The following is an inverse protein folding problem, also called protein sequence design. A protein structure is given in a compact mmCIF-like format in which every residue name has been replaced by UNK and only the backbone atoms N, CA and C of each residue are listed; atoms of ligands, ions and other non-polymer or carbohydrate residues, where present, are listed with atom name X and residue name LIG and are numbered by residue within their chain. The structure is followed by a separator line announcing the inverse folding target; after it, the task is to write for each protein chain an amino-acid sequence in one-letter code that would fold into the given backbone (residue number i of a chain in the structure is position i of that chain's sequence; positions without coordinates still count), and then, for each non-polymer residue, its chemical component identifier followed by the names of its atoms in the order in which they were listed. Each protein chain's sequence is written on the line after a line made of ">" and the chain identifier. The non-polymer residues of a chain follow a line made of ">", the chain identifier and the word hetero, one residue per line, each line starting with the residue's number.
data_IF_579880427357
#
_entry.id   IF_579880427357
#
_cell.length_a   1.000
_cell.length_b   1.000
_cell.length_c   1.000
_cell.angle_alpha   90.00
_cell.angle_beta   90.00
_cell.angle_gamma   90.00
#
_symmetry.space_group_name_H-M   'P 1'
#
loop_
_entity.id
_entity.type
_entity.pdbx_description
1 polymer ?
#
# COMPACT_ATOMS: atom_id res chain seq x y z
N UNK A 1 5.97 -4.68 1.91
CA UNK A 1 5.20 -5.45 2.81
C UNK A 1 4.47 -4.64 3.60
N UNK A 2 5.60 -4.45 4.52
CA UNK A 2 4.73 -3.86 6.22
C UNK A 2 4.68 -2.67 6.45
N UNK A 3 4.65 -2.00 5.46
CA UNK A 3 4.37 -0.32 5.47
C UNK A 3 3.08 0.06 5.06
N UNK A 4 2.34 -0.58 5.18
CA UNK A 4 0.75 0.10 4.60
C UNK A 4 0.01 0.81 6.11
N UNK A 5 0.26 -0.11 7.43
CA UNK A 5 -0.48 0.73 8.55
C UNK A 5 0.26 1.95 9.19
N UNK A 6 1.62 2.03 8.54
CA UNK A 6 2.22 3.37 8.66
C UNK A 6 1.84 4.44 7.79
N UNK A 7 1.43 4.25 6.62
CA UNK A 7 1.10 5.13 5.88
C UNK A 7 -0.63 5.53 6.40
N UNK A 8 -1.48 4.57 6.13
CA UNK A 8 -2.62 4.42 7.07
C UNK A 8 -2.80 5.61 7.83
N UNK A 9 -1.94 5.55 9.55
CA UNK A 9 -1.35 6.41 10.32
C UNK A 9 -1.37 8.02 10.10
N UNK A 10 -1.03 8.30 9.14
CA UNK A 10 -0.47 9.68 8.65
C UNK A 10 -1.10 10.31 7.32
N UNK A 11 -2.80 9.55 7.51
CA UNK A 11 -3.63 10.04 6.78
C UNK A 11 -3.93 11.59 6.14
N UNK A 12 -3.67 12.17 7.52
CA UNK A 12 -3.82 13.58 7.18
C UNK A 12 -2.47 14.24 6.72
N UNK A 13 -1.62 13.57 6.38
CA UNK A 13 -0.21 14.54 5.49
C UNK A 13 0.68 12.94 4.96
N UNK A 14 -0.12 12.70 3.68
CA UNK A 14 0.93 11.82 2.83
C UNK A 14 2.76 12.08 2.62
N UNK A 15 2.93 13.17 2.52
CA UNK A 15 4.27 13.66 2.60
C UNK A 15 5.01 13.37 3.70
N UNK A 16 4.58 13.30 5.13
CA UNK A 16 5.24 12.79 5.98
C UNK A 16 4.91 11.61 6.45
N UNK A 17 4.21 10.25 5.59
CA UNK A 17 3.91 9.05 5.64
C UNK A 17 5.28 8.82 4.07
N UNK A 18 5.39 9.68 3.31
CA UNK A 18 6.34 9.43 2.08
C UNK A 18 7.74 9.06 2.92
N UNK A 19 7.97 10.32 4.19
CA UNK A 19 9.36 10.61 4.54
C UNK A 19 9.32 9.64 6.07
N UNK A 20 8.41 9.27 6.60
CA UNK A 20 8.41 8.22 7.72
C UNK A 20 8.62 6.63 6.90
N UNK A 21 7.90 6.71 5.66
CA UNK A 21 8.46 5.39 4.83
C UNK A 21 9.85 4.72 4.40
N UNK A 22 10.89 6.09 4.22
CA UNK A 22 12.01 6.12 4.09
C UNK A 22 12.57 5.51 5.18
N UNK A 23 12.53 6.03 6.43
CA UNK A 23 12.88 5.64 8.29
C UNK A 23 12.52 4.87 8.51
N UNK A 24 11.34 4.07 8.36
CA UNK A 24 11.23 2.52 8.42
C UNK A 24 11.93 1.17 7.17
N UNK A 25 11.98 1.91 6.32
CA UNK A 25 12.82 0.93 5.35
C UNK A 25 14.06 0.55 5.70
N UNK A 26 14.75 1.69 6.00
CA UNK A 26 16.24 1.47 6.15
C UNK A 26 17.09 0.38 6.96
N UNK A 27 16.58 0.35 8.04
CA UNK A 27 16.65 -0.93 8.82
C UNK A 27 17.05 -2.40 8.14
N UNK A 28 16.32 -2.46 7.03
CA UNK A 28 16.26 -3.87 6.32
C UNK A 28 16.36 -3.64 4.58
N UNK A 29 16.34 -2.55 4.26
CA UNK A 29 16.24 -2.04 2.77
C UNK A 29 16.70 -0.70 2.58
N UNK A 30 18.51 -1.03 2.05
CA UNK A 30 19.21 -0.46 2.20
C UNK A 30 19.21 0.38 0.29
N UNK A 31 19.15 -0.31 -0.32
CA UNK A 31 18.58 -0.17 -1.85
C UNK A 31 17.78 1.07 -2.35
N UNK A 32 17.75 1.84 -3.19
CA UNK A 32 16.87 2.83 -3.19
C UNK A 32 15.73 2.68 -3.55
N UNK A 33 15.26 1.80 -4.66
CA UNK A 33 14.42 0.93 -5.37
C UNK A 33 13.27 0.03 -4.09
N UNK A 34 14.33 -0.69 -2.63
CA UNK A 34 13.60 -0.76 -1.76
C UNK A 34 12.82 0.35 -1.21
N UNK A 35 13.36 1.58 -1.07
CA UNK A 35 12.86 2.63 -0.12
C UNK A 35 12.11 2.99 -1.13
N UNK A 36 12.24 3.43 -2.66
CA UNK A 36 11.24 3.78 -3.76
C UNK A 36 9.60 2.68 -3.28
N UNK A 37 9.95 1.88 -3.26
CA UNK A 37 8.67 0.69 -2.92
C UNK A 37 8.01 1.08 -1.73
N UNK A 38 8.93 1.30 -0.85
CA UNK A 38 8.15 1.40 0.75
C UNK A 38 7.11 3.08 0.54
N UNK A 39 8.15 3.66 -0.13
CA UNK A 39 7.62 5.49 0.02
C UNK A 39 6.16 5.43 -0.71
N UNK A 40 5.92 4.18 -2.29
CA UNK A 40 4.87 4.22 -2.78
C UNK A 40 3.55 3.19 -2.27
N UNK A 41 4.03 2.49 -1.28
CA UNK A 41 2.93 1.71 -0.61
C UNK A 41 1.90 2.54 0.55
N UNK A 42 3.40 3.46 1.49
CA UNK A 42 3.19 3.84 2.56
C UNK A 42 2.23 5.15 2.08
N UNK A 43 2.44 5.70 0.54
CA UNK A 43 1.76 6.91 0.26
C UNK A 43 0.15 6.90 -0.65
N UNK A 44 0.35 5.58 -0.73
CA UNK A 44 -1.07 5.00 -1.16
C UNK A 44 -1.39 4.58 -0.26
N UNK A 45 -1.68 4.30 0.58
CA UNK A 45 -2.29 3.85 2.22
C UNK A 45 -3.00 4.59 3.00
N UNK A 46 -1.90 5.99 3.38
CA UNK A 46 -2.12 7.13 3.62
C UNK A 46 -3.40 7.98 2.83
N UNK A 47 -3.22 7.66 1.27
CA UNK A 47 -4.69 8.64 0.66
C UNK A 47 -5.30 7.69 0.46
N UNK A 48 -5.85 6.33 0.61
CA UNK A 48 -6.57 5.46 0.79
C UNK A 48 -7.72 5.72 2.15
N UNK A 49 -6.55 5.79 3.35
CA UNK A 49 -6.99 6.09 4.37
C UNK A 49 -7.88 7.74 4.49
N UNK A 50 -7.06 8.37 3.91
CA UNK A 50 -7.80 10.35 3.78
C UNK A 50 -9.36 10.14 3.06
N UNK A 51 -9.51 9.15 2.00
CA UNK A 51 -10.36 9.72 1.44
C UNK A 51 -11.82 8.74 2.25
N UNK A 52 -11.52 8.16 3.38
CA UNK A 52 -12.35 7.47 4.17
C UNK A 52 -13.48 6.40 3.08
N UNK A 53 -14.77 6.81 3.56
CA UNK A 53 -16.18 6.04 3.09
C UNK A 53 -16.03 6.12 1.58
N UNK A 54 -15.40 7.14 1.09
CA UNK A 54 -15.63 7.35 -0.33
C UNK A 54 -14.20 6.85 -1.36
N UNK A 55 -14.28 5.97 -2.24
CA UNK A 55 -13.00 5.42 -2.67
C UNK A 55 -12.34 6.74 -3.44
N UNK A 56 -11.24 7.02 -3.58
CA UNK A 56 -10.87 7.94 -5.01
C UNK A 56 -10.51 6.76 -6.27
N UNK A 57 -11.00 7.96 -7.24
CA UNK A 57 -10.76 7.44 -8.36
C UNK A 57 -9.48 6.77 -9.09
N UNK A 58 -8.63 5.74 -9.14
CA UNK A 58 -7.81 5.04 -9.25
C UNK A 58 -6.65 6.25 -10.46
N UNK A 59 -7.34 6.33 -11.04
CA UNK A 59 -5.99 7.53 -11.90
C UNK A 59 -5.66 8.42 -11.19
N UNK A 60 -6.39 9.26 -10.54
CA UNK A 60 -6.05 10.18 -9.40
C UNK A 60 -5.61 9.88 -8.51
N UNK A 61 -5.43 8.98 -7.84
CA UNK A 61 -4.66 8.06 -6.78
C UNK A 61 -3.45 7.89 -7.04
N UNK A 62 -3.13 7.19 -8.56
CA UNK A 62 -1.78 7.17 -8.90
C UNK A 62 -1.00 8.42 -9.23
N UNK A 63 -1.88 9.11 -9.53
CA UNK A 63 -1.56 10.72 -10.09
C UNK A 63 -0.82 11.41 -8.81
N UNK A 64 -1.27 11.30 -8.03
CA UNK A 64 -1.09 11.62 -6.37
C UNK A 64 0.12 10.73 -5.60
N UNK A 65 -0.04 9.67 -5.41
CA UNK A 65 1.47 8.56 -5.36
C UNK A 65 2.85 8.99 -6.19
N UNK A 66 2.40 9.13 -7.50
CA UNK A 66 3.08 9.76 -8.58
C UNK A 66 4.37 10.99 -7.92
N UNK A 67 3.37 12.09 -7.43
CA UNK A 67 4.14 13.20 -7.38
C UNK A 67 4.74 13.26 -5.86
N UNK A 68 4.88 12.16 -4.91
CA UNK A 68 5.54 12.20 -3.65
C UNK A 68 6.66 10.62 -4.13
N UNK A 69 6.44 9.71 -4.95
CA UNK A 69 7.59 8.55 -5.50
C UNK A 69 9.18 9.35 -5.54
N UNK A 70 9.81 8.85 -5.34
CA UNK A 70 11.34 9.60 -5.83
C UNK A 70 11.58 8.59 -7.38
N UNK A 71 12.18 9.26 -8.36
CA UNK A 71 12.48 9.09 -9.55
C UNK A 71 12.95 7.28 -9.01
N UNK A 72 12.79 6.53 -9.95
CA UNK A 72 13.10 5.20 -9.67
C UNK A 72 12.61 4.22 -11.00
N UNK A 73 13.10 3.32 -10.67
CA UNK A 73 12.20 1.96 -11.33
C UNK A 73 10.71 1.75 -11.02
N UNK A 74 10.98 1.38 -9.93
CA UNK A 74 9.09 1.63 -9.03
C UNK A 74 8.44 2.57 -9.78
N UNK A 75 8.77 4.16 -9.68
CA UNK A 75 8.45 5.13 -10.45
C UNK A 75 7.91 5.09 -11.29
N UNK A 76 8.84 4.64 -12.65
CA UNK A 76 9.00 4.03 -14.15
C UNK A 76 7.51 2.77 -14.35
N UNK A 77 7.62 2.48 -13.34
CA UNK A 77 6.79 0.91 -13.04
C UNK A 77 5.23 1.81 -12.89
N UNK A 78 5.03 2.74 -11.86
CA UNK A 78 3.64 3.33 -11.42
C UNK A 78 3.25 3.88 -12.32
N UNK A 79 3.73 4.61 -13.71
CA UNK A 79 3.46 5.59 -14.94
C UNK A 79 2.86 4.35 -15.88
N UNK A 80 3.32 3.16 -15.80
CA UNK A 80 2.82 2.18 -16.59
C UNK A 80 1.63 1.58 -16.01
N UNK A 81 1.80 1.21 -14.57
CA UNK A 81 0.37 1.39 -13.99
C UNK A 81 -0.27 2.13 -14.10
N UNK A 82 -0.49 3.25 -14.23
CA UNK A 82 -1.10 4.41 -14.32
C UNK A 82 -2.00 4.41 -15.98
N UNK A 83 -1.37 3.45 -17.00
CA UNK A 83 -1.52 3.54 -18.21
C UNK A 83 -2.22 1.74 -18.81
N UNK A 84 -2.24 1.25 -17.08
CA UNK A 84 -3.04 -0.17 -17.56
C UNK A 84 -4.18 -0.51 -16.88
N UNK A 85 -4.73 0.74 -16.30
CA UNK A 85 -5.85 0.58 -15.42
C UNK A 85 -7.09 0.36 -16.40
N UNK A 86 -6.83 0.17 -17.86
CA UNK A 86 -8.36 -0.20 -18.42
C UNK A 86 -7.75 -1.65 -18.70
N UNK A 87 -7.21 -2.33 -18.63
CA UNK A 87 -7.04 -3.55 -18.64
C UNK A 87 -7.13 -4.52 -17.67
N UNK A 88 -8.40 -5.45 -17.72
CA UNK A 88 -8.89 -6.30 -17.13
C UNK A 88 -8.26 -7.98 -16.94
N UNK A 89 -7.16 -8.11 -17.95
CA UNK A 89 -6.48 -9.42 -17.94
C UNK A 89 -4.82 -9.47 -16.88
N UNK A 90 -5.39 -9.95 -15.63
CA UNK A 90 -4.34 -9.71 -14.57
C UNK A 90 -2.82 -10.19 -14.83
N UNK A 91 -3.26 -11.45 -15.68
CA UNK A 91 -1.92 -12.05 -15.90
C UNK A 91 -1.26 -11.40 -17.15
N UNK A 92 -1.70 -10.56 -18.15
CA UNK A 92 -0.86 -9.03 -18.90
C UNK A 92 -0.55 -7.88 -18.04
N UNK A 93 -1.19 -8.04 -17.14
CA UNK A 93 -1.07 -6.44 -16.32
C UNK A 93 0.68 -7.08 -15.61
N UNK A 94 0.54 -8.25 -15.10
CA UNK A 94 1.64 -8.73 -13.84
C UNK A 94 2.93 -9.24 -15.19
N UNK A 95 2.51 -9.51 -16.42
CA UNK A 95 3.69 -9.74 -16.97
C UNK A 95 4.62 -8.15 -17.62
N UNK A 96 3.92 -7.28 -17.70
CA UNK A 96 4.19 -5.85 -17.95
C UNK A 96 4.76 -5.48 -16.76
N UNK A 97 4.17 -5.32 -15.46
CA UNK A 97 4.44 -4.70 -14.41
C UNK A 97 5.28 -5.45 -13.01
N UNK A 98 5.20 -6.66 -13.23
CA UNK A 98 5.89 -7.99 -12.26
C UNK A 98 4.83 -8.36 -11.86
N UNK A 99 5.19 -9.37 -10.74
CA UNK A 99 3.97 -10.05 -9.31
C UNK A 99 5.23 -10.27 -8.84
N UNK A 100 6.41 -9.72 -8.43
CA UNK A 100 7.37 -10.38 -7.22
C UNK A 100 7.88 -11.53 -7.62
N UNK A 101 7.99 -12.25 -8.73
CA UNK A 101 9.12 -13.42 -8.54
C UNK A 101 10.18 -12.65 -9.23
N UNK A 102 10.92 -12.05 -9.12
CA UNK A 102 12.07 -11.58 -8.78
C UNK A 102 12.53 -11.40 -7.26
N UNK A 103 11.61 -10.76 -6.09
CA UNK A 103 11.93 -10.37 -4.87
C UNK A 103 11.91 -9.08 -5.27
N UNK A 104 11.75 -8.10 -5.93
CA UNK A 104 12.60 -6.92 -6.14
C UNK A 104 11.37 -5.98 -6.07
N UNK A 105 11.66 -4.40 -5.43
CA UNK A 105 10.32 -3.62 -5.26
C UNK A 105 9.98 -3.34 -6.56
N UNK A 106 10.65 -3.10 -7.78
CA UNK A 106 10.17 -2.56 -9.61
C UNK A 106 9.47 -3.97 -9.93
N UNK A 107 9.82 -5.46 -9.07
CA UNK A 107 8.98 -6.02 -9.65
C UNK A 107 7.61 -6.42 -9.12
N UNK A 108 7.24 -5.63 -8.14
CA UNK A 108 6.25 -6.18 -6.81
C UNK A 108 5.41 -5.17 -6.98
N UNK A 109 6.23 -3.63 -6.60
CA UNK A 109 5.26 -2.45 -6.21
C UNK A 109 4.03 -2.11 -7.40
N UNK A 110 4.66 -1.97 -8.63
CA UNK A 110 3.85 -1.41 -9.39
C UNK A 110 2.57 -2.28 -9.93
N UNK A 111 2.54 -3.58 -9.83
CA UNK A 111 1.74 -4.43 -9.98
C UNK A 111 0.23 -4.55 -8.36
N UNK A 112 0.69 -4.00 -7.39
CA UNK A 112 0.26 -4.01 -6.43
C UNK A 112 -0.39 -2.62 -6.08
N UNK A 113 -0.21 -1.71 -6.19
CA UNK A 113 -0.67 -0.05 -6.25
C UNK A 113 -1.53 0.07 -7.69
N UNK A 114 -1.58 -0.96 -8.80
CA UNK A 114 -2.43 -0.81 -9.63
C UNK A 114 -3.71 -1.92 -9.02
N UNK A 115 -3.36 -3.38 -8.51
CA UNK A 115 -4.19 -3.96 -8.47
C UNK A 115 -4.99 -3.05 -7.19
N UNK A 116 -4.63 -2.79 -6.01
CA UNK A 116 -5.27 -1.95 -4.69
C UNK A 116 -6.40 -0.67 -5.19
N UNK A 117 -5.87 -0.18 -6.16
CA UNK A 117 -6.08 1.43 -6.84
C UNK A 117 -7.48 0.61 -7.27
N UNK A 118 -7.56 -0.31 -8.14
CA UNK A 118 -8.80 -0.63 -8.95
C UNK A 118 -9.84 -1.41 -7.82
N UNK A 119 -9.72 -1.47 -7.14
CA UNK A 119 -10.25 -2.65 -6.05
C UNK A 119 -10.52 -1.85 -4.52
N UNK A 120 -10.01 -0.18 -4.44
CA UNK A 120 -10.81 0.25 -3.51
C UNK A 120 -12.23 0.12 -2.84
N UNK A 121 -12.24 -0.60 -1.72
CA UNK A 121 -13.55 -0.84 -0.93
C UNK A 121 -14.36 -2.21 -1.15
N UNK A 122 -13.19 -2.81 -1.72
CA UNK A 122 -13.73 -4.58 -2.12
C UNK A 122 -12.48 -5.40 -1.74
N UNK A 123 -12.66 -5.61 -0.75
CA UNK A 123 -11.09 -6.13 -0.38
C UNK A 123 -11.25 -7.87 -1.12
N UNK A 124 -11.75 -8.46 -0.82
CA UNK A 124 -12.09 -9.60 -2.00
C UNK A 124 -12.01 -9.87 -2.85
N UNK A 125 -12.17 -8.63 -3.88
CA UNK A 125 -11.73 -8.51 -5.10
C UNK A 125 -10.09 -8.21 -5.52
N UNK A 126 -9.79 -7.40 -4.75
CA UNK A 126 -8.40 -6.76 -4.31
C UNK A 126 -7.39 -7.99 -4.01
N UNK A 127 -7.91 -8.73 -3.16
CA UNK A 127 -7.26 -10.23 -2.69
C UNK A 127 -6.94 -11.25 -3.81
N UNK A 128 -8.12 -11.54 -4.43
CA UNK A 128 -8.26 -12.96 -5.32
C UNK A 128 -7.80 -11.80 -6.62
N UNK A 129 -7.62 -10.81 -6.77
CA UNK A 129 -7.51 -10.32 -7.96
C UNK A 129 -5.63 -10.78 -8.20
N UNK A 130 -5.18 -9.90 -7.06
CA UNK A 130 -3.54 -10.02 -6.62
C UNK A 130 -3.24 -11.44 -7.03
N UNK A 131 -3.98 -12.53 -6.12
CA UNK A 131 -3.53 -13.87 -5.52
C UNK A 131 -2.92 -14.52 -7.14
N UNK A 132 -4.19 -14.60 -8.49
CA UNK A 132 -4.08 -14.60 -9.48
C UNK A 132 -2.96 -14.46 -10.33
N UNK A 133 -2.58 -13.37 -10.02
CA UNK A 133 -0.80 -13.17 -10.33
C UNK A 133 -0.11 -14.10 -10.32
N UNK A 134 -0.08 -14.65 -9.38
CA UNK A 134 0.67 -16.04 -9.18
C UNK A 134 2.41 -14.91 -8.68
N UNK A 135 3.41 -15.61 -8.57
CA UNK A 135 4.92 -15.27 -8.26
C UNK A 135 4.69 -15.09 -6.75
N UNK A 136 5.15 -13.62 -5.88
CA UNK A 136 4.97 -13.75 -4.24
C UNK A 136 3.79 -13.55 -4.03
N UNK A 137 3.23 -13.91 -3.61
CA UNK A 137 1.29 -14.16 -3.53
C UNK A 137 1.07 -13.77 -1.77
N UNK A 138 1.84 -14.15 -1.63
CA UNK A 138 2.07 -13.87 0.20
C UNK A 138 2.32 -12.08 0.15
N UNK A 139 3.40 -11.43 -0.42
CA UNK A 139 4.25 -9.96 -0.23
C UNK A 139 2.60 -9.59 -0.52
N UNK A 140 2.30 -9.89 -2.27
CA UNK A 140 1.74 -8.76 -3.20
C UNK A 140 0.34 -8.70 -2.00
N UNK A 141 -0.51 -10.08 -1.62
CA UNK A 141 -1.52 -9.82 -1.12
C UNK A 141 -1.19 -8.93 0.08
N UNK A 142 0.01 -9.46 0.77
CA UNK A 142 -0.36 -8.08 2.06
C UNK A 142 -0.07 -7.04 1.80
N UNK A 143 0.42 -6.64 0.69
CA UNK A 143 0.80 -5.13 0.20
C UNK A 143 -0.72 -4.73 0.10
N UNK A 144 -1.42 -5.16 -1.01
CA UNK A 144 -2.73 -4.84 -1.60
C UNK A 144 -3.69 -4.94 -0.01
N UNK A 145 -4.03 -5.58 0.28
CA UNK A 145 -4.83 -5.78 1.58
C UNK A 145 -4.47 -4.85 2.62
N UNK A 146 -2.99 -4.55 3.14
CA UNK A 146 -3.14 -3.28 3.66
C UNK A 146 -3.14 -2.26 3.52
N UNK A 147 -3.37 -1.98 2.08
CA UNK A 147 -3.90 -0.46 1.25
C UNK A 147 -4.95 -0.97 1.05
N UNK A 148 -5.57 -1.83 1.01
CA UNK A 148 -7.19 -1.94 0.74
C UNK A 148 -8.18 -1.12 2.27
N UNK A 149 -7.71 -2.45 3.07
CA UNK A 149 -8.35 -1.95 4.45
C UNK A 149 -7.68 -0.72 5.14
N UNK A 150 -6.73 0.02 4.37
CA UNK A 150 -6.56 1.50 5.30
C UNK A 150 -7.86 2.31 5.10
N UNK A 151 -8.91 2.37 3.85
CA UNK A 151 -10.24 2.56 4.14
C UNK A 151 -11.08 1.92 4.52
N UNK A 152 -11.97 2.30 5.53
CA UNK A 152 -13.15 1.34 5.95
C UNK A 152 -14.37 0.27 5.69
N UNK A 153 -14.11 1.05 3.98
CA UNK A 153 -15.03 0.62 3.17
C UNK A 153 -14.45 -1.23 2.69
N UNK A 154 -12.77 -1.14 2.70
CA UNK A 154 -12.03 -2.44 2.67
C UNK A 154 -11.64 -2.77 3.76
N UNK A 155 -12.45 -2.81 4.61
CA UNK A 155 -12.04 -4.00 5.61
C UNK A 155 -12.37 -5.85 5.25
N UNK A 156 -11.61 -6.45 5.19
CA UNK A 156 -11.69 -7.74 5.48
C UNK A 156 -12.65 -8.98 5.99
N UNK A 157 -13.18 -9.51 5.28
CA UNK A 157 -14.44 -10.49 5.67
C UNK A 157 -13.89 -11.13 6.78
N UNK A 158 -15.29 -11.00 8.11
CA UNK A 158 -14.67 -11.18 9.34
C UNK A 158 -14.54 -12.80 9.07
N UNK A 159 -14.95 -13.80 8.64
CA UNK A 159 -14.97 -14.99 8.42
C UNK A 159 -13.48 -15.26 8.07
N UNK A 160 -12.97 -14.59 7.21
CA UNK A 160 -11.57 -14.72 7.02
C UNK A 160 -10.33 -14.25 8.18
N UNK A 161 -11.06 -13.31 8.78
CA UNK A 161 -10.35 -12.99 10.09
C UNK A 161 -9.66 -13.97 11.14
N UNK A 162 -11.52 -14.73 11.40
CA UNK A 162 -11.41 -15.79 11.86
C UNK A 162 -10.76 -17.15 11.62
N UNK A 163 -9.92 -17.09 9.97
CA UNK A 163 -8.84 -18.25 9.50
C UNK A 163 -7.71 -18.05 9.96
N UNK A 164 -7.01 -16.89 10.23
CA UNK A 164 -5.83 -16.38 10.43
C UNK A 164 -5.47 -16.54 12.28
N UNK A 165 -4.05 -16.65 12.09
CA UNK A 165 -3.65 -16.80 13.36
C UNK A 165 -3.26 -15.40 14.39
N UNK A 166 -3.73 -15.74 15.68
CA UNK A 166 -3.98 -14.46 16.27
C UNK A 166 -2.92 -13.62 16.84
N UNK A 167 -3.21 -12.21 15.54
CA UNK A 167 -2.50 -11.25 16.53
C UNK A 167 -1.76 -11.19 17.45
N UNK A 168 -0.48 -10.77 17.59
CA UNK A 168 0.41 -10.76 18.74
C UNK A 168 -0.75 -9.85 19.50
N UNK A 169 -0.58 -9.90 21.28
CA UNK A 169 -0.59 -9.19 22.19
C UNK A 169 -0.71 -8.08 21.82
N UNK A 170 0.20 -7.52 21.69
CA UNK A 170 1.05 -5.74 21.30
C UNK A 170 -0.04 -5.39 20.67
N UNK A 171 -0.18 -6.24 18.94
CA UNK A 171 -1.24 -5.80 18.02
C UNK A 171 -2.52 -5.43 18.18
N UNK A 172 -2.92 -6.14 18.98
CA UNK A 172 -4.52 -5.46 19.52
C UNK A 172 -4.74 -4.34 20.31
N UNK A 173 -3.51 -3.67 21.18
CA UNK A 173 -3.58 -2.61 21.71
C UNK A 173 -4.05 -1.77 20.89
N UNK A 174 -3.43 -1.62 19.42
CA UNK A 174 -3.19 -0.39 18.77
C UNK A 174 -4.56 -0.04 18.22
N UNK A 175 -5.30 -1.02 17.83
CA UNK A 175 -6.29 -1.38 17.75
C UNK A 175 -7.72 -0.06 18.59
N UNK A 176 -7.42 0.18 19.45
CA UNK A 176 -8.23 0.85 20.40
C UNK A 176 -7.87 2.52 20.69
N UNK A 177 -9.42 3.14 19.91
CA UNK A 177 -9.26 4.36 19.41
C UNK A 177 -8.48 5.34 20.23
N UNK A 178 -7.80 6.00 18.94
CA UNK A 178 -7.00 7.21 20.13
C UNK A 178 -7.51 8.13 20.69
N UNK A 179 -7.60 7.83 22.15
CA UNK A 179 -8.13 8.31 23.01
C UNK A 179 -7.76 9.67 23.62
N UNK A 180 -8.32 10.64 22.75
CA UNK A 180 -7.98 12.30 22.94
C UNK A 180 -6.83 13.03 22.50
N UNK A 181 -5.83 11.73 22.37
CA UNK A 181 -4.19 12.53 22.88
C UNK A 181 -3.75 13.32 21.45
N UNK A 182 -3.41 14.79 22.00
CA UNK A 182 -2.60 15.62 21.84
C UNK A 182 -1.38 15.04 20.41
N UNK A 183 -0.74 15.07 19.24
CA UNK A 183 0.00 14.85 18.48
C UNK A 183 1.13 15.40 19.38
N UNK A 184 2.36 14.44 19.87
CA UNK A 184 3.44 14.97 20.49
C UNK A 184 3.98 15.96 19.35
N UNK A 185 4.64 17.57 20.15
CA UNK A 185 4.90 18.53 18.92
C UNK A 185 5.75 17.53 17.78
N UNK A 186 6.20 17.83 16.50
CA UNK A 186 6.83 17.06 15.96
C UNK A 186 8.30 17.89 16.57
N UNK A 187 9.52 17.45 16.31
CA UNK A 187 10.47 18.20 16.50
C UNK A 187 10.96 19.07 16.16
N UNK A 188 10.71 20.30 16.22
CA UNK A 188 11.02 21.60 16.07
C UNK A 188 12.83 21.44 15.45
N UNK A 189 12.76 22.10 14.73
CA UNK A 189 13.85 22.11 13.71
C UNK A 189 14.92 23.08 14.60
N UNK A 190 15.63 22.29 14.92
CA UNK A 190 17.18 23.27 15.42
C UNK A 190 18.15 22.53 14.73
#
# INVERSE_FOLDING_TARGET
>A
MRVAPLGAWYADDPAEAARQAVLSARPTHQHPEGIAGAVAVSVTAALVAAAGATPPEPAALLDAVLALVPRSAVEVGLRRAASMLDYDDVTTVAAVLGCGRRTTAQDTVPFTIWSAARAVGDFERAFWTTARAGGDIDTTCAIVGGIVAASPAGAPPPAWREQTEPLPAWAELACETPADRPLPPGPGLR
#
